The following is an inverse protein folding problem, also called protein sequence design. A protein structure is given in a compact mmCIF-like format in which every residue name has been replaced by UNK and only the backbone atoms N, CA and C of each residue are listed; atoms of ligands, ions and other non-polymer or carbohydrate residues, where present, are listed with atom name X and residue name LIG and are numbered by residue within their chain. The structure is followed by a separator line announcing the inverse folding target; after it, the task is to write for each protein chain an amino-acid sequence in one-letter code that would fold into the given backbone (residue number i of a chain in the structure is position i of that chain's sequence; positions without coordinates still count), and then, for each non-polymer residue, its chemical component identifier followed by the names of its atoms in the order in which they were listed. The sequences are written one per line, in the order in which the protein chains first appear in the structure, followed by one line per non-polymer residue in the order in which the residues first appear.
data_IF_537914483507
#
_entry.id   IF_537914483507
#
_cell.length_a   1.000
_cell.length_b   1.000
_cell.length_c   1.000
_cell.angle_alpha   90.00
_cell.angle_beta   90.00
_cell.angle_gamma   90.00
#
_symmetry.space_group_name_H-M   'P 1'
#
loop_
_entity.id
_entity.type
_entity.pdbx_description
1 polymer ?
#
# COMPACT_ATOMS: atom_id res chain seq x y z
N UNK A 1 -12.49 1.95 -33.87
CA UNK A 1 -13.32 1.45 -33.15
C UNK A 1 -12.40 0.63 -32.37
N UNK A 2 -12.22 1.21 -30.89
CA UNK A 2 -11.06 0.36 -29.34
C UNK A 2 -12.31 0.98 -28.19
N UNK A 3 -13.47 0.07 -28.01
CA UNK A 3 -13.97 -0.18 -27.04
C UNK A 3 -13.44 -0.93 -25.58
N UNK A 4 -12.25 -0.83 -25.08
CA UNK A 4 -11.26 -1.18 -24.47
C UNK A 4 -11.12 0.05 -23.45
N UNK A 5 -11.83 -0.47 -22.10
CA UNK A 5 -11.37 -0.17 -20.49
C UNK A 5 -13.08 -0.12 -19.48
N UNK A 6 -13.73 -0.24 -20.11
CA UNK A 6 -15.08 0.11 -19.25
C UNK A 6 -15.37 -0.89 -17.89
N UNK A 7 -14.44 -2.49 -18.44
CA UNK A 7 -14.86 -3.17 -18.04
C UNK A 7 -13.54 -4.03 -17.26
N UNK A 8 -12.60 -3.11 -16.95
CA UNK A 8 -11.39 -4.12 -16.69
C UNK A 8 -11.75 -3.75 -14.81
N UNK A 9 -11.74 -4.99 -14.63
CA UNK A 9 -11.86 -4.72 -12.84
C UNK A 9 -10.81 -4.36 -12.51
N UNK A 10 -10.51 -3.05 -12.00
CA UNK A 10 -9.50 -2.41 -11.51
C UNK A 10 -9.08 -2.69 -10.49
N UNK A 11 -7.96 -3.31 -10.10
CA UNK A 11 -7.39 -3.16 -8.58
C UNK A 11 -8.20 -2.11 -7.31
N UNK A 12 -8.61 -3.07 -6.86
CA UNK A 12 -8.98 -2.25 -5.54
C UNK A 12 -8.24 -2.47 -4.53
N UNK A 13 -7.44 -1.35 -3.94
CA UNK A 13 -6.50 -1.29 -2.42
C UNK A 13 -6.99 -0.92 -1.35
N UNK A 14 -6.82 -1.66 -0.62
CA UNK A 14 -7.36 -1.43 1.17
C UNK A 14 -6.35 -1.35 1.85
N UNK A 15 -6.11 -0.25 2.65
CA UNK A 15 -5.41 0.02 3.75
C UNK A 15 -5.76 -0.66 4.85
N UNK A 16 -4.96 -1.80 5.43
CA UNK A 16 -5.51 -2.16 6.96
C UNK A 16 -4.16 -1.70 7.71
N UNK A 17 -4.44 -0.59 8.90
CA UNK A 17 -3.89 -0.23 9.16
C UNK A 17 -3.52 -1.15 11.01
N UNK A 18 -4.37 -2.11 10.94
CA UNK A 18 -4.51 -3.00 12.28
C UNK A 18 -3.51 -3.89 11.92
N UNK A 19 -3.05 -4.38 10.46
CA UNK A 19 -2.04 -5.38 9.96
C UNK A 19 -0.35 -4.70 9.60
N UNK A 20 -0.55 -3.70 9.52
CA UNK A 20 0.12 -2.96 8.36
C UNK A 20 0.62 -3.43 7.05
N UNK A 21 -0.55 -3.49 6.45
CA UNK A 21 -0.62 -4.03 4.85
C UNK A 21 -1.57 -3.48 4.14
N UNK A 22 -1.34 -3.24 2.69
CA UNK A 22 -2.11 -2.97 1.87
C UNK A 22 -2.22 -4.28 1.09
N UNK A 23 -3.58 -4.62 1.23
CA UNK A 23 -4.41 -5.42 0.31
C UNK A 23 -4.71 -5.01 -0.70
N UNK A 24 -4.43 -5.90 -1.86
CA UNK A 24 -4.53 -5.35 -3.52
C UNK A 24 -5.15 -6.46 -3.76
N UNK A 25 -6.79 -6.62 -4.18
CA UNK A 25 -7.71 -7.38 -4.91
C UNK A 25 -8.98 -6.76 -5.82
N UNK A 26 -9.74 -7.56 -6.25
CA UNK A 26 -10.88 -7.12 -7.34
C UNK A 26 -11.66 -7.37 -6.44
N UNK A 27 -12.99 -6.39 -7.09
CA UNK A 27 -14.66 -6.64 -6.36
C UNK A 27 -15.27 -7.87 -7.50
N UNK A 28 -15.17 -8.86 -7.12
CA UNK A 28 -15.74 -9.81 -7.77
C UNK A 28 -17.32 -9.20 -8.32
N UNK A 29 -18.11 -10.08 -9.08
CA UNK A 29 -19.07 -9.81 -9.57
C UNK A 29 -20.14 -9.75 -8.62
N UNK A 30 -20.53 -10.22 -7.30
CA UNK A 30 -21.39 -10.12 -5.95
C UNK A 30 -20.95 -8.91 -5.26
N UNK A 31 -19.78 -8.00 -5.74
CA UNK A 31 -19.44 -7.10 -4.93
C UNK A 31 -18.78 -7.68 -3.72
N UNK A 32 -18.27 -8.84 -4.06
CA UNK A 32 -16.96 -9.18 -2.49
C UNK A 32 -15.87 -8.94 -2.85
N UNK A 33 -15.01 -8.20 -1.99
CA UNK A 33 -13.38 -8.43 -2.20
C UNK A 33 -12.82 -9.41 -2.18
N UNK A 34 -12.09 -10.11 -3.21
CA UNK A 34 -10.91 -10.91 -3.62
C UNK A 34 -10.01 -10.65 -3.40
N UNK A 35 -9.42 -10.45 -2.57
CA UNK A 35 -7.68 -10.62 -2.31
C UNK A 35 -6.69 -11.10 -3.25
N UNK A 36 -5.56 -10.45 -3.67
CA UNK A 36 -4.70 -11.19 -4.59
C UNK A 36 -3.62 -11.31 -4.13
N UNK A 37 -3.18 -10.01 -3.56
CA UNK A 37 -1.53 -9.70 -3.14
C UNK A 37 -1.82 -8.83 -2.01
N UNK A 38 -0.95 -9.09 -0.83
CA UNK A 38 -0.91 -7.75 -0.17
C UNK A 38 0.53 -7.26 -0.19
N UNK A 39 0.87 -6.26 0.67
CA UNK A 39 1.92 -5.93 0.50
C UNK A 39 2.29 -5.01 2.26
N UNK A 40 2.89 -5.16 2.87
CA UNK A 40 3.96 -5.05 3.97
C UNK A 40 4.25 -3.10 3.89
N UNK A 41 3.38 -2.68 4.92
CA UNK A 41 4.45 -1.45 5.24
C UNK A 41 5.42 -0.99 5.16
N UNK A 42 6.16 -2.02 5.72
CA UNK A 42 7.30 -2.18 5.36
C UNK A 42 8.40 -2.33 4.70
N UNK A 43 7.96 -2.87 3.49
CA UNK A 43 8.12 -3.50 2.32
C UNK A 43 8.12 -2.02 1.02
N UNK A 44 7.41 -1.01 1.39
CA UNK A 44 6.83 0.61 1.23
C UNK A 44 7.95 1.65 2.00
N UNK A 45 9.00 1.84 0.57
CA UNK A 45 10.14 2.71 0.56
C UNK A 45 9.26 4.42 0.89
N UNK A 46 8.67 5.06 -0.38
CA UNK A 46 8.19 5.30 -0.36
C UNK A 46 7.04 5.91 -1.14
N UNK A 47 5.99 6.92 -0.99
CA UNK A 47 4.90 7.47 -2.13
C UNK A 47 4.71 8.62 -3.01
N UNK A 48 4.69 8.59 -3.98
CA UNK A 48 5.14 9.67 -5.00
C UNK A 48 4.01 9.82 -5.83
N UNK A 49 3.88 10.71 -6.43
CA UNK A 49 3.43 11.58 -7.59
C UNK A 49 3.99 11.29 -9.04
N UNK A 50 3.56 10.74 -10.03
CA UNK A 50 3.45 11.43 -11.66
C UNK A 50 2.63 12.39 -12.07
N UNK A 51 3.35 13.27 -12.57
CA UNK A 51 2.77 14.35 -12.87
C UNK A 51 2.80 14.60 -14.48
N UNK A 52 1.84 14.88 -15.02
CA UNK A 52 2.18 14.94 -16.50
C UNK A 52 1.76 16.00 -16.68
N UNK A 53 2.45 16.85 -17.65
CA UNK A 53 2.11 18.45 -18.53
C UNK A 53 1.16 18.09 -19.72
N UNK A 54 0.98 17.52 -20.07
CA UNK A 54 0.12 17.25 -21.49
C UNK A 54 -1.99 17.17 -20.53
N UNK A 55 -2.36 17.60 -19.63
CA UNK A 55 -4.07 17.73 -19.14
C UNK A 55 -3.78 16.27 -18.66
N UNK A 56 -3.17 15.23 -18.72
CA UNK A 56 -3.38 13.79 -18.22
C UNK A 56 -3.67 13.72 -16.49
N UNK A 57 -4.32 12.48 -16.03
CA UNK A 57 -5.09 12.76 -14.55
C UNK A 57 -3.37 12.59 -13.93
N UNK A 58 -3.16 13.19 -12.64
CA UNK A 58 -2.01 13.08 -12.27
C UNK A 58 -2.13 11.36 -11.44
N UNK A 59 -1.13 10.79 -11.25
CA UNK A 59 -1.23 8.98 -10.73
C UNK A 59 -0.35 9.00 -9.40
N UNK A 60 -1.06 8.46 -8.74
CA UNK A 60 -0.13 8.36 -7.30
C UNK A 60 0.37 6.72 -6.99
N UNK A 61 2.01 6.39 -6.78
CA UNK A 61 2.76 5.28 -7.14
C UNK A 61 3.11 5.00 -5.66
N UNK A 62 3.58 3.78 -5.17
CA UNK A 62 4.17 3.16 -4.57
C UNK A 62 5.54 2.52 -4.94
N UNK A 63 6.51 3.17 -4.63
CA UNK A 63 8.18 2.67 -4.47
C UNK A 63 8.15 1.24 -3.61
N UNK A 64 8.20 0.13 -3.91
CA UNK A 64 8.45 -0.90 -2.94
C UNK A 64 10.23 -1.37 -2.93
N UNK A 65 10.56 -1.70 -1.76
CA UNK A 65 11.89 -1.89 -1.31
C UNK A 65 12.81 -2.62 -2.78
N UNK A 66 11.98 -4.07 -2.79
CA UNK A 66 13.05 -4.78 -3.47
C UNK A 66 12.14 -4.70 -5.00
N UNK A 67 11.61 -3.78 -5.56
CA UNK A 67 11.49 -3.79 -6.93
C UNK A 67 11.17 -2.23 -6.71
N UNK A 68 12.58 -2.00 -7.52
CA UNK A 68 12.87 -0.47 -8.59
C UNK A 68 11.69 -0.03 -9.41
N UNK A 69 10.74 -0.40 -9.46
CA UNK A 69 9.19 0.29 -10.08
C UNK A 69 8.53 0.15 -8.79
N UNK A 70 7.75 1.67 -9.45
CA UNK A 70 6.64 2.06 -8.87
C UNK A 70 5.19 1.30 -9.26
N UNK A 71 4.63 1.00 -8.19
CA UNK A 71 3.00 0.46 -8.66
C UNK A 71 2.13 1.99 -8.63
N UNK A 72 1.36 2.21 -9.51
CA UNK A 72 0.80 3.05 -9.60
C UNK A 72 -0.72 2.40 -8.63
N UNK A 73 -1.53 2.99 -7.72
CA UNK A 73 -2.72 3.37 -6.79
C UNK A 73 -3.63 3.51 -7.45
N UNK A 74 -3.40 4.78 -7.99
CA UNK A 74 -4.90 5.80 -8.38
C UNK A 74 -4.56 6.77 -9.36
N UNK A 75 -5.07 7.46 -9.91
CA UNK A 75 -5.12 8.71 -10.69
C UNK A 75 -5.96 8.94 -10.53
N UNK A 76 -5.90 10.70 -10.55
CA UNK A 76 -6.85 11.79 -10.59
C UNK A 76 -6.60 13.40 -10.70
N UNK A 77 -7.75 14.10 -10.09
CA UNK A 77 -6.64 15.18 -10.09
C UNK A 77 -5.55 15.66 -9.16
N UNK A 78 -5.06 16.78 -9.51
CA UNK A 78 -3.91 16.76 -9.06
C UNK A 78 -3.84 16.99 -7.26
N UNK A 79 -4.88 17.81 -7.06
CA UNK A 79 -5.11 18.54 -5.35
C UNK A 79 -5.78 17.10 -4.89
N UNK A 80 -6.59 16.02 -5.26
CA UNK A 80 -6.79 15.04 -4.92
C UNK A 80 -5.61 14.30 -4.68
N UNK A 81 -4.98 13.98 -5.57
CA UNK A 81 -3.81 12.97 -5.46
C UNK A 81 -2.89 13.36 -4.51
N UNK A 82 -2.37 14.83 -4.24
CA UNK A 82 -1.74 15.35 -3.11
C UNK A 82 -2.15 15.24 -1.80
N UNK A 83 -3.38 15.14 -1.52
CA UNK A 83 -4.18 14.50 -0.07
C UNK A 83 -3.93 13.36 -0.05
N UNK A 84 -4.21 12.53 -0.61
CA UNK A 84 -4.22 10.92 -0.95
C UNK A 84 -2.51 10.82 -0.41
N UNK A 85 -1.74 11.36 -1.45
CA UNK A 85 -0.33 10.93 -0.65
C UNK A 85 0.25 11.52 0.60
N UNK A 86 -0.48 12.80 1.37
CA UNK A 86 -0.08 12.73 2.56
C UNK A 86 -0.94 12.11 3.26
N UNK A 87 -1.86 11.68 3.14
CA UNK A 87 -2.30 10.69 4.18
C UNK A 87 -2.01 9.05 4.18
N UNK A 88 -1.73 8.98 2.98
CA UNK A 88 -0.68 7.28 3.04
C UNK A 88 0.71 7.55 3.38
N UNK A 89 1.37 8.80 3.39
CA UNK A 89 2.91 8.84 4.14
C UNK A 89 2.23 8.88 5.54
N UNK A 90 1.37 9.58 5.99
CA UNK A 90 1.12 9.52 7.34
C UNK A 90 0.59 8.18 8.29
N UNK A 91 -0.25 7.54 7.09
CA UNK A 91 -0.49 6.18 7.75
C UNK A 91 0.80 5.25 7.73
N UNK A 92 1.72 5.77 6.80
CA UNK A 92 2.81 4.66 6.86
C UNK A 92 4.50 5.42 7.99
N UNK A 93 4.10 6.54 8.34
CA UNK A 93 5.00 6.70 9.13
C UNK A 93 4.97 6.65 10.55
N UNK A 94 3.25 6.66 10.78
CA UNK A 94 2.62 6.35 12.77
C UNK A 94 3.26 4.94 12.58
N UNK A 95 3.01 3.98 11.25
CA UNK A 95 3.63 2.51 11.26
C UNK A 95 5.19 2.71 11.82
N UNK A 96 5.66 3.57 11.49
CA UNK A 96 7.70 3.25 11.76
C UNK A 96 7.95 3.37 12.88
N UNK A 97 7.14 3.94 14.04
CA UNK A 97 7.37 3.87 15.14
C UNK A 97 8.17 2.75 15.80
N UNK A 98 8.85 2.98 16.85
CA UNK A 98 9.99 1.73 17.12
C UNK A 98 8.82 0.28 17.42
N UNK A 99 9.45 -0.87 16.72
CA UNK A 99 9.18 -1.93 16.81
C UNK A 99 9.83 -2.47 18.06
N UNK A 100 8.52 -2.21 19.06
CA UNK A 100 9.08 -3.03 20.43
C UNK A 100 9.07 -4.25 19.97
N UNK A 101 10.32 -5.23 19.59
CA UNK A 101 10.60 -6.16 19.40
C UNK A 101 10.10 -6.96 20.51
N UNK A 102 9.18 -8.43 20.76
CA UNK A 102 8.65 -8.85 21.74
C UNK A 102 9.44 -9.18 22.31
N UNK A 103 9.51 -8.90 23.84
CA UNK A 103 10.60 -9.41 24.99
C UNK A 103 10.88 -10.73 25.09
N UNK A 104 11.64 -11.53 24.24
CA UNK A 104 11.41 -13.08 24.98
C UNK A 104 11.81 -13.12 26.03
N UNK A 105 10.64 -13.77 27.38
CA UNK A 105 11.13 -14.11 28.47
C UNK A 105 12.38 -15.31 28.45
N UNK A 106 13.27 -14.81 28.79
CA UNK A 106 14.30 -15.50 29.00
C UNK A 106 14.03 -16.40 30.36
N UNK A 107 13.64 -17.38 29.76
CA UNK A 107 13.92 -18.58 30.88
C UNK A 107 15.05 -18.93 31.56
N UNK A 108 15.12 -18.92 32.79
CA UNK A 108 16.25 -19.17 33.99
C UNK A 108 16.82 -20.45 33.80
N UNK A 109 18.01 -20.52 32.75
CA UNK A 109 17.97 -22.05 32.96
C UNK A 109 18.78 -22.35 34.49
N UNK A 110 17.73 -23.63 35.15
CA UNK A 110 18.09 -24.27 36.27
C UNK A 110 19.22 -25.26 36.02
N UNK A 111 20.30 -24.69 36.68
CA UNK A 111 20.97 -25.48 36.92
C UNK A 111 21.46 -26.09 38.13
N UNK A 112 20.86 -27.72 38.71
CA UNK A 112 20.99 -28.18 39.78
C UNK A 112 21.36 -30.05 39.02
N UNK A 113 22.32 -30.51 38.91
CA UNK A 113 23.39 -31.07 40.57
C UNK A 113 22.69 -32.33 40.98
#
# INVERSE_FOLDING_TARGET
LFWAGRHALQPEFRIDRLHNEIRIGFRGRNGEFRQRTRLDFGDIVSVFLLRSKDNRPTRLFLRLADLGTGIEITSGSQARMEILKLRLMDDLTDQRGPQTAPVRPVRPRRVAA
#
